data_IF_353763506552
#
_entry.id   IF_353763506552
#
_cell.length_a   1.000
_cell.length_b   1.000
_cell.length_c   1.000
_cell.angle_alpha   90.00
_cell.angle_beta   90.00
_cell.angle_gamma   90.00
#
_symmetry.space_group_name_H-M   'P 1'
#
loop_
_entity.id
_entity.type
_entity.pdbx_description
1 polymer ?
#
# COMPACT_ATOMS: atom_id res chain seq x y z
N UNK A 1 -15.99 2.78 -9.98
CA UNK A 1 -16.73 1.08 -9.41
C UNK A 1 -18.41 1.33 -9.12
N UNK A 2 -19.29 0.76 -9.04
CA UNK A 2 -20.74 0.81 -8.99
C UNK A 2 -21.32 -0.18 -7.65
N UNK A 3 -20.30 -1.10 -7.54
CA UNK A 3 -20.57 -1.79 -6.13
C UNK A 3 -20.21 -0.98 -5.04
N UNK A 4 -20.50 -1.61 -4.07
CA UNK A 4 -20.43 -1.17 -2.51
C UNK A 4 -19.18 -1.49 -1.87
N UNK A 5 -18.47 -0.74 -0.84
CA UNK A 5 -17.34 -1.64 -0.46
C UNK A 5 -17.85 -2.82 0.30
N UNK A 6 -16.68 -3.61 -0.27
CA UNK A 6 -16.90 -4.83 0.41
C UNK A 6 -16.89 -4.79 1.92
N UNK A 7 -18.42 -5.61 2.51
CA UNK A 7 -18.04 -6.52 3.72
C UNK A 7 -17.00 -6.43 4.59
N UNK A 8 -16.20 -5.36 5.78
CA UNK A 8 -15.16 -6.18 6.34
C UNK A 8 -15.29 -5.69 7.95
N UNK A 9 -14.70 -6.41 8.48
CA UNK A 9 -14.24 -5.87 9.94
C UNK A 9 -13.82 -4.99 10.14
N UNK A 10 -14.06 -3.56 11.28
CA UNK A 10 -13.40 -2.67 11.12
C UNK A 10 -11.98 -3.13 12.59
N UNK A 11 -11.16 -2.64 12.22
CA UNK A 11 -10.00 -2.81 13.24
C UNK A 11 -9.04 -1.08 13.28
N UNK A 12 -8.51 -1.29 14.27
CA UNK A 12 -7.35 0.23 14.73
C UNK A 12 -6.61 0.32 13.62
N UNK A 13 -6.73 1.38 12.92
CA UNK A 13 -6.07 1.97 11.36
C UNK A 13 -5.21 2.99 11.67
N UNK A 14 -3.75 2.69 11.30
CA UNK A 14 -2.97 3.78 11.06
C UNK A 14 -3.42 5.00 10.45
N UNK A 15 -3.80 5.34 8.99
CA UNK A 15 -4.39 5.94 8.30
C UNK A 15 -3.05 6.49 7.07
N UNK A 16 -1.84 6.29 7.95
CA UNK A 16 -0.53 6.53 7.01
C UNK A 16 -0.07 5.69 7.20
N UNK A 17 0.10 4.28 7.00
CA UNK A 17 0.76 3.08 7.46
C UNK A 17 1.54 3.17 6.13
N UNK A 18 2.76 3.32 6.13
CA UNK A 18 3.87 2.79 4.82
C UNK A 18 4.97 2.83 5.28
N UNK A 19 6.24 2.11 4.86
CA UNK A 19 7.39 1.89 4.90
C UNK A 19 8.40 2.90 5.87
N UNK A 20 8.34 4.24 5.27
CA UNK A 20 9.15 4.85 6.03
C UNK A 20 8.36 5.64 7.47
N UNK A 21 6.88 5.10 8.19
CA UNK A 21 6.66 5.60 9.17
C UNK A 21 6.92 4.24 10.02
N UNK A 22 7.81 3.18 9.50
CA UNK A 22 8.07 2.03 10.25
C UNK A 22 10.04 2.40 10.71
N UNK A 23 9.84 2.21 12.13
CA UNK A 23 11.34 2.43 12.55
C UNK A 23 11.89 1.13 12.79
N UNK A 24 13.33 1.03 12.15
CA UNK A 24 14.11 -0.31 12.36
C UNK A 24 15.45 0.07 13.15
N UNK A 25 15.67 -0.82 14.45
CA UNK A 25 16.50 -0.75 15.06
C UNK A 25 17.31 -2.20 15.00
N UNK A 26 18.35 -2.13 14.74
CA UNK A 26 19.06 -3.92 14.54
C UNK A 26 18.53 -4.85 13.65
N UNK A 27 17.97 -4.61 12.30
CA UNK A 27 17.13 -5.26 11.50
C UNK A 27 15.96 -5.59 12.15
N UNK A 28 14.98 -4.87 13.43
CA UNK A 28 14.22 -5.37 13.90
C UNK A 28 13.29 -3.90 13.84
N UNK A 29 11.95 -4.12 13.59
CA UNK A 29 10.80 -3.09 14.26
C UNK A 29 11.20 -2.40 15.53
N UNK A 30 11.29 -1.11 15.85
CA UNK A 30 11.50 -0.92 17.00
C UNK A 30 10.73 0.29 17.31
N UNK A 31 9.42 0.61 16.24
CA UNK A 31 8.06 1.01 16.56
C UNK A 31 7.58 1.84 15.25
N UNK A 32 6.11 2.31 15.49
CA UNK A 32 5.42 2.51 14.09
C UNK A 32 5.30 4.53 14.92
N UNK A 33 5.18 5.82 13.71
CA UNK A 33 5.21 6.64 14.49
C UNK A 33 4.16 7.44 13.46
N UNK A 34 3.70 8.86 13.72
CA UNK A 34 3.03 9.37 13.20
C UNK A 34 1.64 9.21 13.04
N UNK A 35 0.80 8.66 14.02
CA UNK A 35 -0.43 8.34 14.33
C UNK A 35 -1.75 9.07 14.34
N UNK A 36 -1.36 10.73 13.92
CA UNK A 36 -2.25 11.50 14.12
C UNK A 36 -3.35 11.38 13.81
N UNK A 37 -3.82 10.30 12.42
CA UNK A 37 -4.77 10.27 11.80
C UNK A 37 -5.87 8.89 11.89
N UNK A 38 -4.71 7.88 13.04
CA UNK A 38 -5.11 6.67 13.86
C UNK A 38 -6.74 6.54 14.14
N UNK A 39 -7.48 5.84 13.75
CA UNK A 39 -8.75 6.05 13.98
C UNK A 39 -9.32 3.93 13.68
N UNK A 40 -10.50 4.00 13.61
CA UNK A 40 -11.48 2.46 13.38
C UNK A 40 -11.77 2.56 12.18
N UNK A 41 -11.45 1.44 11.47
CA UNK A 41 -11.28 1.29 9.83
C UNK A 41 -11.20 -0.12 9.19
N UNK A 42 -11.48 -0.35 8.36
CA UNK A 42 -10.91 -1.01 7.53
C UNK A 42 -9.62 -1.20 7.33
N UNK A 43 -8.95 -2.49 7.83
CA UNK A 43 -7.64 -3.04 7.95
C UNK A 43 -7.06 -2.91 6.15
N UNK A 44 -7.94 -3.21 5.36
CA UNK A 44 -7.41 -3.11 4.14
C UNK A 44 -7.16 -1.55 3.58
N UNK A 45 -7.29 -0.26 4.28
CA UNK A 45 -6.64 0.62 3.93
C UNK A 45 -5.56 0.88 4.49
N UNK A 46 -4.80 0.46 5.64
CA UNK A 46 -3.33 0.31 6.07
C UNK A 46 -2.81 -0.35 4.89
N UNK A 47 -3.20 -1.56 4.40
CA UNK A 47 -2.53 -2.68 3.75
C UNK A 47 -2.89 -1.75 2.65
N UNK A 48 -3.44 -1.25 1.64
CA UNK A 48 -3.22 -0.93 -0.08
C UNK A 48 -2.40 0.25 0.34
N UNK A 49 -2.54 1.15 1.35
CA UNK A 49 -1.45 2.05 1.32
C UNK A 49 -0.36 1.74 1.06
N UNK A 50 0.44 1.22 2.20
CA UNK A 50 1.52 0.24 2.47
C UNK A 50 1.67 -0.19 1.11
N UNK A 51 0.99 -1.14 0.30
CA UNK A 51 1.27 -1.75 -0.50
C UNK A 51 1.76 -1.26 -1.82
N UNK A 52 0.57 -0.38 -2.16
CA UNK A 52 1.29 0.94 -3.71
C UNK A 52 2.12 2.10 -2.75
N UNK A 53 2.59 2.24 -1.63
CA UNK A 53 3.99 2.77 -1.65
C UNK A 53 5.18 1.75 -2.00
N UNK A 54 5.07 0.36 -1.23
CA UNK A 54 5.98 -0.50 -1.34
C UNK A 54 6.19 -0.52 -2.79
N UNK A 55 5.14 -0.63 -3.99
CA UNK A 55 5.56 -0.99 -5.40
C UNK A 55 6.23 0.43 -6.05
N UNK A 56 5.69 1.51 -5.54
CA UNK A 56 6.23 2.61 -5.93
C UNK A 56 7.86 2.67 -5.54
N UNK A 57 8.48 2.32 -4.67
CA UNK A 57 9.56 2.64 -3.85
C UNK A 57 10.67 1.18 -4.51
N UNK A 58 9.88 -0.08 -4.57
CA UNK A 58 10.54 -1.25 -5.11
C UNK A 58 9.60 -2.06 -6.55
N UNK A 59 8.52 -2.47 -6.69
CA UNK A 59 8.47 -2.99 -7.64
C UNK A 59 7.02 -3.47 -6.97
N UNK A 60 5.87 -4.38 -8.08
CA UNK A 60 4.84 -5.71 -7.30
C UNK A 60 4.68 -6.39 -6.62
N UNK A 61 6.51 -7.27 -6.76
CA UNK A 61 6.82 -8.50 -5.98
C UNK A 61 6.92 -8.32 -4.91
N UNK A 62 7.39 -7.04 -4.58
CA UNK A 62 7.97 -6.87 -2.72
C UNK A 62 6.33 -6.41 -2.61
N UNK A 63 5.38 -5.62 -2.76
CA UNK A 63 3.83 -5.39 -2.42
C UNK A 63 3.38 -6.87 -2.27
N UNK A 64 3.61 -8.03 -3.17
CA UNK A 64 2.87 -8.90 -3.09
C UNK A 64 3.14 -9.78 -1.85
N UNK A 65 5.03 -10.05 -1.78
CA UNK A 65 5.52 -10.68 -0.93
C UNK A 65 5.04 -9.71 0.54
N UNK A 66 5.22 -8.58 0.78
CA UNK A 66 4.11 -7.46 1.68
C UNK A 66 2.47 -8.54 1.87
N UNK A 67 1.81 -8.41 0.96
CA UNK A 67 0.51 -9.53 1.14
C UNK A 67 0.95 -10.56 1.42
N UNK A 68 1.25 -11.35 0.96
CA UNK A 68 1.37 -12.93 1.55
C UNK A 68 2.00 -12.88 2.89
N UNK A 69 2.70 -12.34 3.89
CA UNK A 69 3.45 -11.97 4.74
C UNK A 69 2.25 -11.48 5.68
N UNK A 70 1.88 -10.58 5.36
CA UNK A 70 0.19 -9.81 6.04
C UNK A 70 -0.85 -10.79 6.25
N UNK A 71 -0.97 -11.60 4.99
CA UNK A 71 -2.00 -12.46 5.20
C UNK A 71 -1.73 -13.67 6.08
N UNK A 72 -0.67 -13.94 6.15
CA UNK A 72 -0.82 -15.33 6.94
C UNK A 72 -0.29 -14.84 8.29
N UNK A 73 0.10 -13.45 9.03
CA UNK A 73 0.11 -12.97 9.95
C UNK A 73 -1.33 -12.56 10.75
N UNK A 74 -1.71 -11.80 9.68
CA UNK A 74 -3.46 -11.85 10.27
C UNK A 74 -4.35 -13.08 10.29
N UNK A 75 -4.28 -13.78 9.46
CA UNK A 75 -4.97 -15.22 9.91
C UNK A 75 -6.51 -15.31 9.11
N UNK A 76 -7.36 -16.30 9.34
CA UNK A 76 -8.62 -16.51 8.90
C UNK A 76 -9.01 -15.24 9.54
N UNK A 77 -9.16 -14.09 10.24
CA UNK A 77 -10.18 -13.36 10.29
C UNK A 77 -9.52 -11.89 9.50
N UNK A 78 -9.06 -12.02 8.52
CA UNK A 78 -8.66 -11.07 7.30
C UNK A 78 -8.82 -12.04 6.09
N UNK A 79 -9.55 -10.99 5.20
CA UNK A 79 -9.94 -11.66 3.98
C UNK A 79 -9.36 -10.34 3.02
N UNK A 80 -8.29 -11.05 2.10
CA UNK A 80 -7.67 -9.51 1.50
C UNK A 80 -9.25 -9.57 0.02
N UNK A 81 -9.13 -8.30 -0.49
CA UNK A 81 -10.12 -7.55 -0.70
C UNK A 81 -9.48 -6.46 -2.35
N UNK A 82 -9.38 -6.65 -2.99
CA UNK A 82 -8.30 -5.81 -3.96
C UNK A 82 -9.02 -4.61 -4.42
N UNK A 83 -10.09 -4.26 -3.97
CA UNK A 83 -10.95 -3.13 -3.88
C UNK A 83 -10.13 -2.02 -3.02
N UNK A 84 -9.65 -2.33 -2.04
CA UNK A 84 -8.79 -1.28 -0.98
C UNK A 84 -7.65 -1.24 -1.48
N UNK A 85 -6.59 -1.69 -1.96
CA UNK A 85 -5.51 -1.32 -3.41
C UNK A 85 -5.46 -0.39 -3.78
N UNK A 86 -6.90 -0.72 -4.96
CA UNK A 86 -7.48 -0.07 -5.89
C UNK A 86 -7.62 1.29 -5.02
N UNK A 87 -8.49 1.51 -4.15
CA UNK A 87 -8.94 2.54 -3.68
C UNK A 87 -7.36 3.49 -3.77
N UNK A 88 -6.72 2.68 -2.47
CA UNK A 88 -5.05 3.50 -2.42
C UNK A 88 -4.29 4.28 -3.56
N UNK A 89 -4.41 3.21 -4.80
CA UNK A 89 -3.82 3.69 -6.13
C UNK A 89 -3.99 4.97 -6.40
N UNK A 90 -5.94 4.87 -6.01
CA UNK A 90 -6.82 6.17 -6.57
C UNK A 90 -6.32 7.27 -6.04
N UNK A 91 -6.40 7.44 -4.53
CA UNK A 91 -5.93 8.53 -3.80
C UNK A 91 -4.39 8.98 -3.62
N UNK A 92 -3.80 8.13 -4.45
CA UNK A 92 -2.59 8.97 -5.24
C UNK A 92 -2.49 9.47 -6.35
N UNK A 93 -3.70 9.51 -7.48
CA UNK A 93 -2.99 9.72 -8.48
C UNK A 93 -3.80 11.39 -8.84
N UNK A 94 -3.34 11.99 -8.40
CA UNK A 94 -3.52 13.60 -8.74
C UNK A 94 -3.36 14.34 -9.48
N UNK A 95 -3.64 13.35 -10.71
CA UNK A 95 -2.03 14.03 -12.25
C UNK A 95 -1.26 12.51 -12.52
N UNK A 96 -0.25 13.28 -12.93
CA UNK A 96 0.71 12.65 -13.19
C UNK A 96 1.43 12.13 -12.05
N UNK A 97 1.98 10.48 -11.89
CA UNK A 97 2.81 10.49 -10.49
C UNK A 97 4.08 11.41 -10.59
N UNK A 98 4.59 11.44 -9.41
CA UNK A 98 5.53 12.47 -8.55
C UNK A 98 6.45 12.10 -7.98
N UNK A 99 7.65 12.36 -8.01
CA UNK A 99 8.77 11.58 -7.20
C UNK A 99 8.67 12.35 -5.86
N UNK A 100 7.72 11.71 -4.44
CA UNK A 100 7.89 12.68 -3.39
C UNK A 100 9.20 13.01 -2.93
N UNK A 101 8.99 14.48 -2.97
CA UNK A 101 10.44 14.95 -2.55
C UNK A 101 10.91 14.79 -0.64
N UNK A 102 10.68 14.12 -0.08
CA UNK A 102 11.00 13.80 1.05
C UNK A 102 11.71 12.48 1.37
N UNK A 103 11.51 11.52 -0.13
CA UNK A 103 11.74 9.66 -0.11
C UNK A 103 13.40 9.99 -0.61
N UNK A 104 14.13 10.88 -0.81
CA UNK A 104 15.71 10.80 -0.66
C UNK A 104 16.11 11.00 0.77
N UNK A 105 15.56 11.39 1.67
CA UNK A 105 15.64 11.55 3.13
C UNK A 105 16.08 10.45 3.89
N UNK A 106 14.93 9.07 3.02
CA UNK A 106 15.03 7.75 3.33
C UNK A 106 16.05 7.13 2.81
N UNK A 107 16.94 7.76 1.98
CA UNK A 107 17.73 6.80 0.80
C UNK A 107 17.03 6.78 -0.06
N UNK A 108 16.32 6.69 -1.34
CA UNK A 108 15.12 6.59 -1.81
C UNK A 108 15.83 7.57 -3.09
N UNK A 109 17.39 7.70 -3.83
CA UNK A 109 17.59 8.56 -4.75
C UNK A 109 17.56 8.48 -6.11
N UNK A 110 17.39 7.26 -6.31
CA UNK A 110 17.07 6.61 -7.71
C UNK A 110 15.80 6.58 -8.82
N UNK A 111 14.49 7.24 -7.82
CA UNK A 111 13.16 7.02 -8.29
C UNK A 111 13.00 8.13 -9.22
N UNK A 112 12.93 8.00 -10.33
CA UNK A 112 12.41 8.92 -11.53
C UNK A 112 11.16 8.68 -11.79
N UNK A 113 10.07 9.98 -11.99
CA UNK A 113 8.88 9.69 -12.62
C UNK A 113 8.25 8.54 -13.74
N UNK A 114 9.41 8.41 -14.77
CA UNK A 114 9.05 7.48 -15.60
C UNK A 114 9.28 6.09 -14.37
N UNK A 115 9.90 5.76 -13.98
CA UNK A 115 10.28 4.95 -13.22
C UNK A 115 8.76 4.22 -12.15
N UNK A 116 7.96 5.33 -11.90
CA UNK A 116 6.97 5.30 -10.87
C UNK A 116 5.25 4.99 -12.17
N UNK A 117 5.65 5.54 -12.95
CA UNK A 117 4.52 5.42 -13.79
C UNK A 117 4.62 3.97 -14.57
N UNK A 118 6.02 3.46 -14.98
CA UNK A 118 5.99 2.00 -15.04
C UNK A 118 5.83 0.91 -13.81
N UNK A 119 5.91 1.39 -12.63
CA UNK A 119 5.60 0.32 -11.32
C UNK A 119 3.86 0.68 -11.44
N UNK A 120 3.60 1.60 -11.22
CA UNK A 120 1.98 2.10 -11.14
C UNK A 120 1.46 1.38 -11.99
N UNK A 121 1.82 1.50 -13.25
CA UNK A 121 1.14 0.66 -14.36
C UNK A 121 0.77 -0.98 -14.10
N UNK A 122 1.87 -1.39 -14.06
CA UNK A 122 2.22 -2.42 -14.03
C UNK A 122 1.28 -2.85 -12.69
N UNK A 123 1.33 -2.22 -11.18
CA UNK A 123 0.85 -2.52 -10.39
C UNK A 123 -0.55 -2.82 -10.44
N UNK A 124 -1.22 -1.53 -11.35
CA UNK A 124 -2.93 -1.72 -11.73
C UNK A 124 -3.01 -2.38 -12.50
N UNK A 125 -2.36 -2.87 -13.48
CA UNK A 125 -2.71 -4.42 -14.07
C UNK A 125 -2.47 -5.16 -13.38
N UNK A 126 -1.57 -5.43 -12.45
CA UNK A 126 -2.09 -6.66 -11.44
C UNK A 126 -3.04 -6.72 -10.18
N UNK A 127 -3.57 -5.73 -10.03
CA UNK A 127 -5.13 -5.25 -9.14
C UNK A 127 -6.27 -5.58 -9.78
N UNK A 128 -5.73 -5.64 -10.85
CA UNK A 128 -7.20 -5.80 -12.27
C UNK A 128 -7.34 -7.16 -12.25
N UNK A 129 -6.15 -8.14 -12.69
CA UNK A 129 -6.28 -9.39 -12.81
C UNK A 129 -6.79 -10.02 -11.63
N UNK A 130 -6.25 -9.43 -9.80
CA UNK A 130 -6.26 -10.00 -9.04
C UNK A 130 -8.47 -9.86 -8.44
N UNK A 131 -8.95 -8.69 -8.91
CA UNK A 131 -10.10 -7.98 -9.09
C UNK A 131 -11.28 -9.13 -9.85
N UNK A 132 -10.51 -10.15 -10.59
CA UNK A 132 -11.00 -10.97 -11.71
C UNK A 132 -11.77 -9.75 -12.63
N UNK A 133 -10.96 -9.07 -13.15
CA UNK A 133 -10.99 -7.71 -14.95
C UNK A 133 -9.95 -8.26 -15.54
N UNK A 134 -9.86 -9.27 -16.50
CA UNK A 134 -9.27 -9.38 -17.69
C UNK A 134 -9.30 -7.77 -18.48
N UNK A 135 -8.06 -6.90 -18.52
CA UNK A 135 -8.15 -5.85 -19.38
C UNK A 135 -8.43 -6.41 -21.14
#
# INVERSE_FOLDING_TARGET
>A
MKQPPPETALRFIHRDYHPVNVLWQEGKVSGVVDWANACRGPAGVDLGHCRVELAQLYDVATADAFLEKYQRLAGAEFSYQPYWDILALFDILFGPPQVYPGWPAFGFTGLTEQILMERLDLYLLSLLERAGVRP
#
